data_IF_626714860975
#
_entry.id   IF_626714860975
#
_cell.length_a   1.000
_cell.length_b   1.000
_cell.length_c   1.000
_cell.angle_alpha   90.00
_cell.angle_beta   90.00
_cell.angle_gamma   90.00
#
_symmetry.space_group_name_H-M   'P 1'
#
loop_
_entity.id
_entity.type
_entity.pdbx_description
1 polymer ?
#
# COMPACT_ATOMS: atom_id res chain seq x y z
N UNK A 1 8.39 15.34 1.05
CA UNK A 1 9.03 15.46 0.23
C UNK A 1 7.63 14.94 -1.31
N UNK A 2 8.00 15.68 -2.22
CA UNK A 2 7.00 15.19 -3.49
C UNK A 2 7.45 14.39 -4.29
N UNK A 3 6.25 13.59 -3.56
CA UNK A 3 5.66 12.29 -4.36
C UNK A 3 5.16 12.16 -5.25
N UNK A 4 5.26 11.44 -6.75
CA UNK A 4 4.63 11.15 -7.68
C UNK A 4 2.89 10.98 -7.21
N UNK A 5 1.98 11.14 -8.11
CA UNK A 5 0.61 10.82 -7.96
C UNK A 5 0.21 11.15 -9.63
N UNK A 6 -1.08 10.15 -9.54
CA UNK A 6 -2.23 10.41 -10.78
C UNK A 6 -3.44 10.92 -9.86
N UNK A 7 -3.73 11.80 -10.43
CA UNK A 7 -5.18 12.48 -10.64
C UNK A 7 -6.13 12.39 -11.68
N UNK A 8 -7.49 11.76 -11.43
CA UNK A 8 -8.22 11.45 -12.14
C UNK A 8 -10.05 11.86 -11.41
N UNK A 9 -10.52 11.80 -12.15
CA UNK A 9 -12.15 11.29 -11.80
C UNK A 9 -13.00 12.92 -11.39
N UNK A 10 -14.20 13.08 -10.84
CA UNK A 10 -14.56 14.31 -10.38
C UNK A 10 -15.35 14.16 -8.46
N UNK A 11 -15.52 14.38 -7.79
CA UNK A 11 -16.03 15.03 -7.08
C UNK A 11 -15.31 14.88 -5.45
N UNK A 12 -15.69 14.28 -4.17
CA UNK A 12 -14.97 13.96 -3.21
C UNK A 12 -13.50 13.18 -3.22
N UNK A 13 -11.94 14.41 -2.57
CA UNK A 13 -11.11 13.59 -2.60
C UNK A 13 -11.10 12.13 -2.33
N UNK A 14 -10.56 11.08 -2.71
CA UNK A 14 -9.90 9.50 -2.35
C UNK A 14 -8.42 9.65 -2.54
N UNK A 15 -7.63 9.39 -1.53
CA UNK A 15 -6.40 9.38 -2.02
C UNK A 15 -6.25 7.64 -1.59
N UNK A 16 -5.20 7.11 -2.15
CA UNK A 16 -5.05 5.60 -2.23
C UNK A 16 -3.69 5.38 -2.29
N UNK A 17 -2.87 4.64 -1.24
CA UNK A 17 -1.65 3.96 -0.99
C UNK A 17 -1.36 2.67 -1.12
N UNK A 18 -0.42 2.15 -1.92
CA UNK A 18 -0.08 0.78 -2.11
C UNK A 18 0.40 0.34 -0.87
N UNK A 19 0.94 -1.16 -1.29
CA UNK A 19 2.17 -1.59 -0.56
C UNK A 19 3.49 -2.09 -0.64
N UNK A 20 3.98 -2.60 -0.08
CA UNK A 20 5.36 -2.58 -0.26
C UNK A 20 5.55 -3.23 -1.60
N UNK A 21 6.36 -2.88 -2.39
CA UNK A 21 7.04 -3.34 -3.33
C UNK A 21 6.09 -2.88 -4.88
N UNK A 22 5.09 -2.30 -4.45
CA UNK A 22 3.77 -1.77 -5.17
C UNK A 22 3.85 0.02 -6.16
N UNK A 23 3.27 0.04 -6.38
CA UNK A 23 3.06 1.27 -7.07
C UNK A 23 1.41 1.24 -6.86
N UNK A 24 1.38 3.06 -7.32
CA UNK A 24 -0.03 3.74 -7.86
C UNK A 24 -0.35 2.65 -9.19
N UNK A 25 -0.02 1.98 -10.11
CA UNK A 25 -0.28 1.59 -11.29
C UNK A 25 -1.24 0.21 -10.79
N UNK A 26 -0.75 -0.53 -9.45
CA UNK A 26 -1.46 -1.61 -8.62
C UNK A 26 -3.16 -0.74 -8.89
N UNK A 27 -3.82 0.14 -8.39
CA UNK A 27 -4.65 0.73 -8.32
C UNK A 27 -5.63 1.01 -9.87
N UNK A 28 -5.12 0.86 -10.60
CA UNK A 28 -5.81 1.46 -11.90
C UNK A 28 -7.23 0.83 -12.06
N UNK A 29 -7.02 -0.60 -11.61
CA UNK A 29 -8.21 -1.29 -12.06
C UNK A 29 -10.00 -0.97 -10.86
N UNK A 30 -9.14 -0.68 -9.90
CA UNK A 30 -10.35 0.38 -8.74
C UNK A 30 -10.52 1.28 -9.24
N UNK A 31 -9.21 2.42 -9.81
CA UNK A 31 -9.36 3.93 -10.23
C UNK A 31 -10.81 3.87 -10.93
N UNK A 32 -10.42 3.01 -11.88
CA UNK A 32 -11.34 3.24 -13.16
C UNK A 32 -12.86 2.82 -12.80
N UNK A 33 -13.10 1.90 -12.04
CA UNK A 33 -14.43 1.92 -11.29
C UNK A 33 -14.93 3.25 -10.42
N UNK A 34 -14.39 3.78 -9.82
CA UNK A 34 -14.97 4.77 -8.84
C UNK A 34 -14.38 6.25 -9.77
N UNK A 35 -13.69 6.31 -10.43
CA UNK A 35 -13.44 7.90 -11.39
C UNK A 35 -14.63 8.57 -11.57
N UNK A 36 -16.50 8.24 -11.95
CA UNK A 36 -17.22 8.96 -11.78
C UNK A 36 -17.94 9.40 -10.55
N UNK A 37 -17.14 9.03 -9.59
CA UNK A 37 -17.77 9.33 -7.77
C UNK A 37 -16.82 10.32 -7.22
N UNK A 38 -15.49 10.32 -7.18
CA UNK A 38 -14.41 10.60 -6.54
C UNK A 38 -13.71 11.08 -7.60
N UNK A 39 -12.95 12.24 -6.86
CA UNK A 39 -11.32 12.62 -7.47
C UNK A 39 -10.38 11.92 -7.25
N UNK A 40 -10.13 11.05 -7.36
CA UNK A 40 -8.80 10.13 -7.17
C UNK A 40 -7.69 10.68 -7.02
N UNK A 41 -6.64 10.04 -6.22
CA UNK A 41 -5.34 10.81 -6.13
C UNK A 41 -4.37 9.13 -5.76
N UNK A 42 -4.02 8.16 -6.83
CA UNK A 42 -3.18 7.29 -6.78
C UNK A 42 -1.91 7.39 -6.80
N UNK A 43 -1.10 7.29 -4.93
CA UNK A 43 0.00 7.67 -4.83
C UNK A 43 1.07 6.79 -4.95
N UNK A 44 2.55 7.16 -5.99
CA UNK A 44 3.33 6.00 -4.93
C UNK A 44 4.44 6.87 -3.79
N UNK A 45 4.30 6.17 -2.99
CA UNK A 45 5.22 6.26 -1.79
C UNK A 45 6.08 6.03 -1.96
N UNK A 46 7.62 6.86 -1.03
CA UNK A 46 8.65 7.52 -1.03
C UNK A 46 9.28 5.57 -1.69
N UNK A 47 10.35 6.17 -1.97
CA UNK A 47 11.19 5.01 -2.68
C UNK A 47 10.73 3.76 -3.38
N UNK A 48 9.23 4.20 -4.18
CA UNK A 48 8.76 3.10 -4.73
C UNK A 48 7.83 3.81 -6.35
N UNK A 49 8.07 3.50 -7.18
CA UNK A 49 6.88 3.96 -8.50
C UNK A 49 8.56 4.84 -8.79
N UNK A 50 7.48 5.67 -9.34
CA UNK A 50 8.05 7.50 -10.04
C UNK A 50 8.32 8.05 -8.83
N UNK A 51 7.95 8.08 -7.61
CA UNK A 51 8.35 8.65 -6.14
C UNK A 51 9.69 9.20 -5.49
N UNK A 52 10.63 10.23 -5.58
CA UNK A 52 11.85 10.46 -5.08
C UNK A 52 12.26 9.54 -4.09
N UNK A 53 13.46 8.46 -4.27
CA UNK A 53 13.93 8.08 -3.68
C UNK A 53 14.45 8.71 -2.19
N UNK A 54 14.97 8.20 -1.24
CA UNK A 54 15.59 8.86 0.51
C UNK A 54 15.48 7.61 0.98
N UNK A 55 17.29 8.25 1.80
CA UNK A 55 17.52 7.32 2.90
C UNK A 55 16.82 7.05 4.28
N UNK A 56 15.70 7.71 4.24
CA UNK A 56 14.89 7.57 5.51
C UNK A 56 14.00 7.03 5.30
N UNK A 57 13.61 5.85 5.99
CA UNK A 57 11.99 5.39 5.53
C UNK A 57 11.88 4.38 6.84
N UNK A 58 10.92 4.70 7.19
CA UNK A 58 9.91 4.65 8.53
C UNK A 58 8.66 5.06 8.13
N UNK A 59 7.39 4.95 9.31
CA UNK A 59 6.28 5.65 8.88
C UNK A 59 5.76 6.88 9.25
N UNK A 60 7.13 7.16 10.11
CA UNK A 60 6.60 8.73 10.67
C UNK A 60 7.00 9.18 9.55
N UNK A 61 7.96 9.62 8.49
CA UNK A 61 8.48 10.17 7.38
C UNK A 61 7.19 10.27 6.23
N UNK A 62 6.88 8.65 6.38
CA UNK A 62 5.73 8.85 5.08
C UNK A 62 4.19 9.41 5.29
N UNK A 63 3.98 9.83 6.43
CA UNK A 63 2.62 10.69 6.71
C UNK A 63 2.96 12.09 7.03
N UNK A 64 4.32 12.34 6.97
CA UNK A 64 4.88 13.64 6.51
C UNK A 64 4.88 13.80 5.33
N UNK A 65 5.06 12.89 4.27
CA UNK A 65 5.38 13.17 3.16
C UNK A 65 3.44 12.99 2.49
N UNK A 66 2.80 12.17 2.95
CA UNK A 66 1.01 12.48 2.61
C UNK A 66 0.62 13.61 2.95
N UNK A 67 0.95 14.19 4.67
CA UNK A 67 0.85 15.47 4.71
C UNK A 67 0.92 16.30 3.95
N UNK A 68 1.93 16.45 3.53
CA UNK A 68 2.93 17.50 2.24
C UNK A 68 1.74 17.51 0.53
N UNK A 69 1.89 16.06 0.64
CA UNK A 69 0.62 16.08 -0.36
C UNK A 69 -0.96 16.97 -0.44
N UNK A 70 -1.12 16.16 0.70
CA UNK A 70 -2.59 17.01 0.92
C UNK A 70 -2.39 18.44 1.01
N UNK A 71 -1.77 19.15 1.51
CA UNK A 71 -1.04 20.49 1.74
C UNK A 71 -1.02 21.23 0.08
N UNK A 72 -0.16 20.36 -0.45
CA UNK A 72 0.04 21.02 -2.15
C UNK A 72 -0.97 20.99 -2.90
N UNK A 73 -2.28 19.90 -2.45
CA UNK A 73 -3.02 19.83 -3.90
C UNK A 73 -4.45 20.61 -2.71
N UNK A 74 -4.31 21.39 -1.76
CA UNK A 74 -5.09 22.11 -1.45
C UNK A 74 -6.16 21.42 -0.69
N UNK A 75 -5.94 20.14 -0.20
CA UNK A 75 -7.12 18.95 0.51
C UNK A 75 -7.17 19.38 1.74
N UNK A 76 -7.51 20.22 2.26
CA UNK A 76 -8.30 20.00 3.67
C UNK A 76 -8.37 18.60 4.62
N UNK A 77 -9.53 17.92 3.71
CA UNK A 77 -9.67 16.80 4.55
C UNK A 77 -10.12 15.50 3.41
N UNK A 78 -9.72 14.17 3.27
CA UNK A 78 -9.71 13.46 2.21
C UNK A 78 -10.57 12.28 2.87
N UNK A 79 -11.21 11.20 1.79
CA UNK A 79 -11.04 9.77 1.88
C UNK A 79 -9.75 9.43 2.35
N UNK A 80 -8.96 8.44 2.54
CA UNK A 80 -7.91 7.73 2.66
C UNK A 80 -7.98 6.13 2.86
N UNK A 81 -7.37 5.95 1.60
CA UNK A 81 -7.24 4.13 1.75
C UNK A 81 -5.93 3.86 1.28
N UNK A 82 -5.47 2.79 2.50
CA UNK A 82 -4.55 2.15 1.94
C UNK A 82 -3.85 0.52 2.29
N UNK A 83 -3.06 0.06 1.13
CA UNK A 83 -3.46 -1.50 1.29
C UNK A 83 -1.99 -1.65 2.59
N UNK A 84 -1.84 -2.84 2.84
CA UNK A 84 -0.73 -3.33 4.00
C UNK A 84 0.36 -2.49 4.16
N UNK A 85 1.57 -2.61 4.03
CA UNK A 85 2.15 -1.02 4.39
C UNK A 85 1.73 0.47 4.18
N UNK A 86 0.70 0.69 3.00
CA UNK A 86 0.21 1.54 2.66
C UNK A 86 -1.02 1.67 3.54
N UNK A 87 -1.69 0.88 4.22
CA UNK A 87 -2.58 0.45 5.17
C UNK A 87 -2.00 0.98 6.58
N UNK A 88 -0.76 0.69 6.76
CA UNK A 88 -0.49 1.27 8.02
C UNK A 88 0.34 2.45 8.41
N UNK A 89 0.65 3.28 6.77
CA UNK A 89 0.96 4.88 6.36
C UNK A 89 -0.35 5.46 6.59
N UNK A 90 -1.58 5.19 6.16
CA UNK A 90 -2.90 5.70 6.19
C UNK A 90 -3.58 5.50 7.88
N UNK A 91 -2.97 4.30 8.49
CA UNK A 91 -3.57 4.46 9.94
C UNK A 91 -2.71 5.30 10.67
N UNK A 92 -1.57 4.98 10.85
CA UNK A 92 -0.45 6.32 11.73
C UNK A 92 -0.92 7.57 11.03
N UNK A 93 -1.27 7.91 9.86
CA UNK A 93 -1.71 9.45 9.03
C UNK A 93 -3.09 9.81 9.97
N UNK A 94 -4.17 9.11 10.19
CA UNK A 94 -5.21 9.28 10.93
C UNK A 94 -5.12 9.29 12.14
N UNK A 95 -4.50 8.71 13.12
CA UNK A 95 -4.48 9.11 14.39
C UNK A 95 -3.63 9.74 14.60
N UNK A 96 -2.55 10.90 13.64
CA UNK A 96 -1.60 12.08 13.98
C UNK A 96 -2.50 13.35 13.31
N UNK A 97 -3.65 12.74 12.31
CA UNK A 97 -4.25 14.13 11.52
C UNK A 97 -5.62 13.81 11.50
N UNK A 98 -6.37 13.47 12.17
CA UNK A 98 -7.66 12.91 12.59
C UNK A 98 -8.87 13.74 11.74
N UNK A 99 -8.12 15.45 12.05
CA UNK A 99 -9.04 15.74 11.24
C UNK A 99 -8.83 15.99 9.66
N UNK A 100 -8.35 15.63 9.31
CA UNK A 100 -7.92 15.71 8.03
C UNK A 100 -8.37 14.51 7.21
N UNK A 101 -9.02 13.28 7.88
CA UNK A 101 -9.53 11.78 7.39
C UNK A 101 -11.22 12.41 7.47
N UNK A 102 -11.71 12.16 6.46
CA UNK A 102 -13.12 12.15 6.61
C UNK A 102 -13.76 10.45 6.89
N UNK A 103 -13.10 9.45 6.54
CA UNK A 103 -13.26 8.14 6.44
C UNK A 103 -11.81 7.28 5.93
N UNK A 104 -11.87 6.15 6.49
CA UNK A 104 -10.49 5.51 6.57
C UNK A 104 -10.66 4.05 5.70
N UNK A 105 -9.75 3.78 5.34
CA UNK A 105 -10.00 2.17 4.81
C UNK A 105 -8.54 1.54 4.66
N UNK A 106 -8.23 0.70 5.18
CA UNK A 106 -7.39 0.02 5.44
C UNK A 106 -7.81 -1.54 4.54
N UNK A 107 -6.40 -1.83 3.78
CA UNK A 107 -6.75 -2.96 2.92
C UNK A 107 -5.91 -4.14 3.78
N UNK A 108 -6.54 -5.40 4.03
CA UNK A 108 -5.71 -6.10 4.27
C UNK A 108 -4.23 -6.16 5.22
N UNK A 109 -4.22 -5.31 6.47
CA UNK A 109 -3.14 -5.23 7.65
C UNK A 109 -4.11 -4.92 9.09
N UNK A 110 -3.52 -5.09 10.08
CA UNK A 110 -4.21 -5.15 11.43
C UNK A 110 -3.02 -3.92 11.44
N UNK A 111 -3.45 -2.99 12.61
CA UNK A 111 -2.82 -2.12 13.75
C UNK A 111 -1.16 -2.83 14.68
N UNK A 112 -1.35 -3.85 14.60
CA UNK A 112 -0.71 -4.61 15.32
C UNK A 112 0.97 -4.90 14.71
N UNK A 113 1.77 -5.47 15.38
CA UNK A 113 3.17 -5.64 14.98
C UNK A 113 2.97 -6.88 13.93
N UNK A 114 3.67 -6.98 13.14
CA UNK A 114 4.00 -8.55 11.87
C UNK A 114 5.63 -8.35 11.95
N UNK A 115 6.51 -10.05 12.21
CA UNK A 115 6.99 -10.16 12.30
C UNK A 115 7.77 -10.07 10.91
N UNK A 116 8.96 -10.16 10.52
CA UNK A 116 9.19 -9.72 8.79
C UNK A 116 9.37 -11.71 8.16
N UNK A 117 8.76 -11.47 7.01
CA UNK A 117 8.48 -12.82 6.21
C UNK A 117 9.26 -12.34 4.60
N UNK A 118 10.00 -11.12 4.42
CA UNK A 118 10.41 -10.62 2.88
C UNK A 118 11.53 -11.39 2.60
N UNK A 119 12.64 -11.51 3.75
CA UNK A 119 13.67 -12.26 3.30
C UNK A 119 14.12 -12.94 2.56
N UNK A 120 13.26 -13.98 1.83
CA UNK A 120 13.67 -14.50 0.62
C UNK A 120 12.71 -13.54 -1.00
N UNK A 121 12.35 -13.00 -0.92
CA UNK A 121 11.91 -11.80 -1.53
C UNK A 121 12.45 -10.90 -1.66
N UNK A 122 13.57 -10.14 -0.65
CA UNK A 122 14.56 -9.61 -0.46
C UNK A 122 15.74 -10.22 -1.21
N UNK A 123 16.37 -11.30 -0.80
CA UNK A 123 17.20 -12.07 -1.26
C UNK A 123 17.26 -12.02 -3.31
N UNK A 124 16.19 -13.05 -3.49
CA UNK A 124 15.92 -12.68 -5.36
C UNK A 124 16.10 -11.63 -5.51
N UNK A 125 15.22 -10.06 -5.15
CA UNK A 125 15.36 -8.78 -5.75
C UNK A 125 17.13 -8.50 -5.50
N UNK A 126 17.46 -8.58 -4.83
CA UNK A 126 19.07 -9.01 -4.72
C UNK A 126 19.85 -9.76 -5.46
N UNK A 127 19.57 -10.73 -5.89
CA UNK A 127 20.46 -11.47 -6.41
C UNK A 127 20.55 -10.92 -8.04
N UNK A 128 19.79 -10.38 -8.22
CA UNK A 128 19.19 -10.13 -10.32
C UNK A 128 20.30 -9.10 -10.32
N UNK A 129 21.43 -9.74 -11.02
CA UNK A 129 22.46 -8.23 -11.66
C UNK A 129 21.72 -7.60 -13.07
N UNK A 130 21.14 -7.01 -12.74
CA UNK A 130 20.53 -5.59 -14.04
C UNK A 130 20.97 -5.37 -14.95
N UNK A 131 22.52 -5.63 -14.79
CA UNK A 131 23.23 -4.89 -15.68
C UNK A 131 23.12 -5.93 -16.90
N UNK A 132 23.03 -7.64 -16.89
CA UNK A 132 23.12 -8.23 -17.05
C UNK A 132 21.56 -9.22 -17.78
N UNK A 133 20.43 -8.33 -17.62
CA UNK A 133 19.44 -8.93 -17.67
C UNK A 133 18.80 -8.27 -19.44
N UNK A 134 18.47 -9.21 -20.07
CA UNK A 134 18.41 -9.26 -21.43
C UNK A 134 16.82 -9.16 -21.70
N UNK A 135 15.85 -9.79 -20.36
CA UNK A 135 14.14 -9.42 -20.81
C UNK A 135 13.78 -9.57 -18.95
N UNK A 136 12.36 -9.14 -19.23
CA UNK A 136 11.47 -9.33 -18.19
C UNK A 136 11.35 -10.96 -17.86
N UNK A 137 11.69 -11.73 -18.81
CA UNK A 137 11.44 -13.20 -18.86
C UNK A 137 12.56 -13.48 -17.93
N UNK A 138 13.42 -13.45 -19.00
CA UNK A 138 14.92 -14.17 -17.31
C UNK A 138 14.80 -13.57 -16.48
N UNK A 139 14.18 -12.12 -16.01
CA UNK A 139 14.74 -11.85 -14.45
C UNK A 139 13.20 -13.00 -14.10
N UNK A 140 12.01 -13.08 -14.76
CA UNK A 140 11.19 -14.02 -13.86
C UNK A 140 11.92 -15.17 -14.03
N UNK A 141 12.77 -16.22 -14.73
CA UNK A 141 13.22 -17.40 -14.63
C UNK A 141 14.36 -17.41 -13.81
N UNK A 142 15.09 -16.36 -13.11
CA UNK A 142 16.07 -16.11 -12.02
C UNK A 142 15.51 -15.56 -11.03
N UNK A 143 14.26 -15.44 -10.34
CA UNK A 143 13.56 -14.80 -9.79
C UNK A 143 12.88 -16.55 -8.82
N UNK A 144 12.56 -17.74 -10.17
CA UNK A 144 11.76 -19.13 -10.01
C UNK A 144 12.33 -19.62 -8.77
N UNK A 145 13.54 -19.92 -8.40
CA UNK A 145 14.40 -20.32 -7.37
C UNK A 145 13.87 -19.97 -5.95
N UNK A 146 13.97 -18.64 -6.09
CA UNK A 146 13.42 -17.60 -4.75
C UNK A 146 11.86 -17.69 -4.17
N UNK A 147 11.09 -17.76 -5.38
CA UNK A 147 9.95 -17.25 -5.37
C UNK A 147 9.15 -18.31 -6.25
N UNK A 148 8.51 -18.95 -5.89
CA UNK A 148 8.32 -20.37 -6.88
C UNK A 148 6.58 -19.59 -7.23
N UNK A 149 5.80 -19.21 -6.68
CA UNK A 149 4.74 -18.87 -6.89
C UNK A 149 4.80 -17.51 -7.96
N UNK A 150 3.94 -17.90 -9.16
CA UNK A 150 4.09 -16.84 -10.50
C UNK A 150 3.62 -15.63 -10.47
N UNK A 151 2.50 -15.70 -9.50
CA UNK A 151 1.84 -14.30 -9.37
C UNK A 151 2.64 -13.31 -8.42
N UNK A 152 3.21 -13.79 -7.15
CA UNK A 152 4.31 -13.08 -6.24
C UNK A 152 5.65 -12.37 -7.10
N UNK A 153 5.79 -13.09 -8.49
CA UNK A 153 7.02 -12.71 -9.48
C UNK A 153 6.56 -11.90 -10.65
N UNK A 154 5.54 -11.80 -10.87
CA UNK A 154 4.96 -10.81 -11.61
C UNK A 154 4.46 -9.43 -11.17
N UNK A 155 3.93 -9.63 -9.80
CA UNK A 155 3.39 -8.45 -9.32
C UNK A 155 5.03 -8.04 -9.04
N UNK A 156 6.25 -8.56 -8.45
CA UNK A 156 7.45 -7.60 -8.01
C UNK A 156 7.92 -7.45 -9.14
N UNK A 157 7.76 -7.82 -10.13
CA UNK A 157 8.26 -7.54 -11.97
C UNK A 157 7.72 -6.05 -12.72
N UNK A 158 6.82 -5.59 -11.74
CA UNK A 158 5.98 -4.46 -12.15
C UNK A 158 6.70 -3.31 -12.32
N UNK A 159 7.62 -3.27 -10.91
CA UNK A 159 8.39 -1.96 -10.26
C UNK A 159 10.32 -2.97 -10.86
N UNK A 160 10.25 -3.61 -12.02
CA UNK A 160 11.52 -3.63 -13.01
C UNK A 160 11.32 -2.76 -14.28
N UNK A 161 11.37 -1.33 -14.07
CA UNK A 161 11.74 -0.20 -15.25
C UNK A 161 12.84 -0.84 -16.01
N UNK A 162 13.00 0.34 -16.49
CA UNK A 162 14.44 1.15 -17.70
C UNK A 162 14.60 1.94 -17.76
N UNK A 163 15.75 2.66 -17.57
CA UNK A 163 16.85 3.68 -17.73
C UNK A 163 17.59 3.56 -18.84
N UNK A 164 17.95 4.97 -18.79
CA UNK A 164 19.15 5.51 -20.08
C UNK A 164 20.52 4.12 -19.87
N UNK A 165 20.72 2.94 -18.97
CA UNK A 165 21.21 1.97 -18.65
C UNK A 165 20.82 0.74 -18.76
N UNK A 166 19.84 0.42 -18.71
CA UNK A 166 19.33 -0.80 -19.19
C UNK A 166 17.69 -0.66 -17.92
N UNK A 167 17.99 -2.26 -17.58
CA UNK A 167 16.72 -2.39 -16.17
C UNK A 167 17.19 -1.98 -15.17
N UNK A 168 16.38 -1.51 -14.76
CA UNK A 168 16.10 -0.66 -13.27
C UNK A 168 14.85 -0.88 -12.32
N UNK A 169 15.55 -0.84 -11.17
CA UNK A 169 14.22 -1.58 -10.05
C UNK A 169 13.31 0.33 -9.81
N UNK A 170 12.37 0.35 -9.77
CA UNK A 170 11.64 1.77 -9.73
C UNK A 170 11.52 1.60 -7.99
N UNK A 171 11.84 0.56 -6.80
CA UNK A 171 11.91 0.71 -6.09
C UNK A 171 13.50 0.62 -5.28
N UNK A 172 13.51 1.55 -4.19
CA UNK A 172 14.85 2.07 -3.51
C UNK A 172 15.26 0.39 -3.05
N UNK A 173 15.65 -0.66 -3.51
CA UNK A 173 16.20 -1.78 -2.93
C UNK A 173 17.11 -1.79 -1.84
N UNK A 174 18.29 -0.71 -1.82
CA UNK A 174 18.90 -1.10 -0.76
C UNK A 174 18.35 -0.68 0.53
N UNK A 175 17.42 0.52 0.31
CA UNK A 175 17.49 1.38 1.33
C UNK A 175 16.05 0.23 2.02
N UNK A 176 14.97 -0.37 1.58
CA UNK A 176 14.31 -1.43 1.72
C UNK A 176 13.96 -2.84 2.38
N UNK A 177 15.70 -3.08 1.53
CA UNK A 177 16.31 -4.16 2.34
C UNK A 177 16.92 -3.82 3.92
N UNK A 178 17.64 -2.74 4.03
CA UNK A 178 18.37 -2.33 4.95
C UNK A 178 17.25 -1.98 6.25
N UNK A 179 15.84 -1.55 6.12
CA UNK A 179 15.06 -0.65 6.90
C UNK A 179 13.84 -2.09 6.83
N UNK A 180 13.69 -3.25 6.51
CA UNK A 180 12.53 -3.52 6.59
C UNK A 180 11.85 -3.63 7.48
N UNK A 181 12.46 -4.20 8.66
CA UNK A 181 12.05 -3.97 9.90
C UNK A 181 10.66 -3.04 10.17
N UNK A 182 10.60 -1.81 9.66
CA UNK A 182 9.87 -0.69 9.80
C UNK A 182 8.85 -1.13 9.04
N UNK A 183 8.69 -1.78 8.17
CA UNK A 183 6.99 -2.52 7.83
C UNK A 183 6.33 -3.29 8.38
N UNK A 184 6.86 -4.19 9.59
CA UNK A 184 6.22 -4.76 10.54
C UNK A 184 5.97 -4.00 11.60
N UNK A 185 6.32 -2.52 11.50
CA UNK A 185 6.07 -1.89 13.16
C UNK A 185 4.50 -2.02 13.73
N UNK A 186 4.13 -2.02 14.46
CA UNK A 186 2.87 -1.63 15.22
C UNK A 186 2.67 -0.43 15.24
N UNK A 187 1.28 0.49 15.52
CA UNK A 187 0.91 1.60 15.82
C UNK A 187 0.89 1.63 17.06
N UNK A 188 1.68 3.15 17.82
CA UNK A 188 1.76 3.38 19.26
C UNK A 188 1.04 3.11 20.08
N UNK A 189 0.50 2.37 21.16
CA UNK A 189 -0.04 2.09 22.14
C UNK A 189 -0.45 3.60 23.11
N UNK A 190 -2.22 3.55 22.34
CA UNK A 190 -2.92 4.59 23.12
C UNK A 190 -3.42 5.69 22.02
N UNK A 191 -3.29 5.49 21.15
CA UNK A 191 -2.87 6.36 19.83
C UNK A 191 -4.49 5.77 19.26
N UNK A 192 -5.72 6.75 19.03
CA UNK A 192 -6.95 6.12 18.45
C UNK A 192 -7.44 7.32 17.71
N UNK A 193 -8.26 6.83 16.82
CA UNK A 193 -8.61 7.87 15.36
C UNK A 193 -10.11 7.11 16.13
N UNK A 194 -10.87 8.31 16.01
CA UNK A 194 -12.85 8.40 16.19
C UNK A 194 -13.07 8.39 15.18
N UNK A 195 -13.12 8.31 13.58
CA UNK A 195 -13.68 8.60 12.68
C UNK A 195 -13.75 7.07 11.75
N UNK A 196 -14.82 7.12 10.79
CA UNK A 196 -15.61 5.60 10.56
C UNK A 196 -14.06 5.01 9.65
N UNK A 197 -13.87 3.72 10.10
CA UNK A 197 -12.99 2.83 9.52
C UNK A 197 -13.31 1.47 8.85
N UNK A 198 -12.88 1.00 7.67
CA UNK A 198 -13.66 -0.01 7.35
C UNK A 198 -11.93 -0.70 6.99
N UNK A 199 -12.05 -2.23 7.97
CA UNK A 199 -11.10 -2.83 7.37
C UNK A 199 -11.10 -3.72 6.15
N UNK A 200 -10.59 -3.84 5.14
CA UNK A 200 -10.93 -5.17 4.17
C UNK A 200 -10.10 -5.97 4.16
N UNK A 201 -10.37 -7.41 4.55
CA UNK A 201 -9.11 -8.42 4.69
C UNK A 201 -9.43 -9.50 3.87
N UNK A 202 -8.54 -10.19 3.02
CA UNK A 202 -8.96 -11.64 1.88
C UNK A 202 -9.04 -12.46 2.91
N UNK A 203 -10.36 -13.40 2.68
CA UNK A 203 -10.90 -14.53 3.53
C UNK A 203 -9.72 -15.55 3.36
N UNK A 204 -8.91 -15.27 2.21
CA UNK A 204 -7.73 -16.50 2.60
C UNK A 204 -6.65 -15.88 2.75
N UNK A 205 -6.21 -15.04 3.11
CA UNK A 205 -4.97 -14.22 3.97
C UNK A 205 -5.11 -14.32 5.72
N UNK A 206 -3.95 -14.56 5.98
CA UNK A 206 -3.69 -14.26 7.51
C UNK A 206 -3.12 -13.29 7.88
N UNK A 207 -3.43 -12.16 7.16
CA UNK A 207 -2.98 -10.76 7.87
C UNK A 207 -3.64 -10.20 8.79
N UNK A 208 -5.09 -10.44 8.40
CA UNK A 208 -6.26 -10.03 9.71
C UNK A 208 -7.07 -11.14 9.85
N UNK A 209 -7.03 -11.32 11.40
CA UNK A 209 -7.31 -12.55 11.88
C UNK A 209 -8.46 -11.82 12.70
N UNK A 210 -9.39 -12.77 13.44
CA UNK A 210 -10.40 -12.75 14.36
C UNK A 210 -9.71 -12.11 15.83
N UNK A 211 -8.95 -12.08 16.16
CA UNK A 211 -7.98 -12.11 17.17
C UNK A 211 -7.52 -10.72 17.02
N UNK A 212 -7.62 -10.21 15.85
CA UNK A 212 -6.54 -8.86 15.77
C UNK A 212 -7.91 -7.47 15.86
N UNK A 213 -9.12 -8.14 15.88
CA UNK A 213 -10.42 -7.44 16.20
C UNK A 213 -10.45 -6.34 17.31
N UNK A 214 -10.32 -7.08 18.47
CA UNK A 214 -9.63 -6.28 19.77
C UNK A 214 -8.82 -5.39 19.56
N UNK A 215 -7.23 -5.22 19.39
CA UNK A 215 -6.80 -4.53 19.03
C UNK A 215 -7.01 -3.35 17.97
N UNK A 216 -7.60 -4.06 17.02
CA UNK A 216 -8.27 -2.93 15.62
C UNK A 216 -9.55 -1.59 16.45
N UNK A 217 -10.31 -2.43 17.50
CA UNK A 217 -11.39 -1.82 18.30
C UNK A 217 -10.26 -0.86 18.75
N UNK A 218 -9.45 -0.91 19.85
CA UNK A 218 -8.82 -0.11 20.34
C UNK A 218 -8.41 1.14 19.76
N UNK A 219 -7.84 0.81 18.28
CA UNK A 219 -7.07 2.13 18.41
C UNK A 219 -8.09 2.86 16.77
N UNK A 220 -8.99 2.07 16.59
CA UNK A 220 -10.42 2.20 15.67
C UNK A 220 -12.03 2.24 16.30
N UNK A 221 -12.18 2.67 17.22
CA UNK A 221 -13.37 2.33 17.83
C UNK A 221 -14.67 1.83 17.13
N UNK A 222 -14.79 2.99 16.13
CA UNK A 222 -15.47 2.58 15.33
C UNK A 222 -15.43 2.04 13.65
N UNK A 223 -15.13 1.38 13.75
CA UNK A 223 -14.39 0.59 12.46
C UNK A 223 -15.40 -0.86 12.25
N UNK A 224 -15.02 -1.55 11.63
CA UNK A 224 -15.91 -2.20 10.58
C UNK A 224 -15.02 -3.35 9.70
N UNK A 225 -15.27 -4.60 10.05
CA UNK A 225 -14.42 -5.43 9.65
C UNK A 225 -15.34 -6.13 8.60
N UNK A 226 -14.42 -6.66 7.26
CA UNK A 226 -15.16 -7.08 6.01
C UNK A 226 -14.18 -8.08 5.50
N UNK A 227 -14.85 -9.62 5.46
CA UNK A 227 -13.88 -10.11 4.72
C UNK A 227 -14.22 -10.41 2.97
N UNK A 228 -13.39 -10.56 2.51
CA UNK A 228 -13.13 -10.56 0.91
C UNK A 228 -13.57 -11.94 0.75
N UNK A 229 -14.20 -12.83 -0.03
CA UNK A 229 -14.10 -14.06 -0.12
C UNK A 229 -13.74 -14.30 -1.15
N UNK A 230 -12.63 -15.26 -1.22
CA UNK A 230 -11.77 -15.96 -2.37
C UNK A 230 -10.56 -15.23 -2.49
N UNK A 231 -10.27 -13.96 -1.64
CA UNK A 231 -9.64 -13.01 -2.02
C UNK A 231 -8.08 -13.86 -0.96
N UNK A 232 -6.67 -13.47 -1.23
CA UNK A 232 -5.68 -13.34 -0.45
C UNK A 232 -5.48 -12.14 -0.12
N UNK A 233 -3.89 -11.75 0.08
CA UNK A 233 -3.43 -10.40 0.49
C UNK A 233 -3.65 -9.66 -0.60
N UNK A 234 -4.03 -9.36 -1.97
CA UNK A 234 -4.03 -9.05 -2.91
C UNK A 234 -5.32 -8.69 -3.29
N UNK A 235 -6.19 -8.67 -2.55
CA UNK A 235 -7.43 -8.48 -2.43
C UNK A 235 -8.01 -7.76 -3.57
N UNK A 236 -7.22 -6.08 -4.11
CA UNK A 236 -7.75 -5.05 -4.83
C UNK A 236 -7.13 -6.24 -6.39
N UNK A 237 -6.38 -7.15 -6.81
CA UNK A 237 -5.78 -7.70 -7.99
C UNK A 237 -6.59 -8.98 -7.80
N UNK A 238 -7.32 -9.61 -6.91
CA UNK A 238 -7.28 -10.81 -7.11
C UNK A 238 -9.46 -10.73 -7.08
N UNK A 239 -10.15 -9.73 -6.20
CA UNK A 239 -11.37 -9.58 -6.48
C UNK A 239 -11.74 -8.23 -6.69
N UNK A 240 -11.30 -7.14 -7.53
CA UNK A 240 -11.66 -5.78 -7.69
C UNK A 240 -13.30 -5.66 -7.20
N UNK A 241 -13.83 -6.11 -7.75
CA UNK A 241 -15.29 -6.23 -7.56
C UNK A 241 -15.30 -5.51 -6.22
N UNK A 242 -15.65 -6.79 -5.95
CA UNK A 242 -16.38 -7.01 -4.51
C UNK A 242 -15.55 -5.88 -3.70
N UNK A 243 -14.06 -5.77 -3.93
CA UNK A 243 -13.14 -4.37 -3.12
C UNK A 243 -13.81 -3.05 -3.56
N UNK A 244 -13.98 -2.79 -5.00
CA UNK A 244 -15.15 -1.42 -5.48
C UNK A 244 -16.61 -1.71 -4.70
N UNK A 245 -17.61 -2.56 -4.28
CA UNK A 245 -18.62 -2.57 -3.85
C UNK A 245 -18.75 -2.23 -2.66
N UNK A 246 -17.77 -2.62 -1.82
CA UNK A 246 -17.37 -2.43 -0.18
C UNK A 246 -17.25 -1.01 -0.14
N UNK A 247 -16.02 -0.42 -1.00
CA UNK A 247 -15.18 0.92 -0.58
C UNK A 247 -17.00 2.23 -1.10
N UNK A 248 -17.42 1.24 -2.28
CA UNK A 248 -18.73 2.18 -2.58
C UNK A 248 -19.86 2.25 -1.54
N UNK A 249 -20.07 1.61 -0.78
CA UNK A 249 -21.44 1.72 0.05
C UNK A 249 -20.82 2.14 1.63
N UNK A 250 -18.98 1.83 1.82
CA UNK A 250 -18.68 2.71 3.13
C UNK A 250 -18.43 4.11 2.53
N UNK A 251 -17.97 4.18 1.66
CA UNK A 251 -18.06 5.95 1.35
C UNK A 251 -19.01 6.57 0.72
N UNK A 252 -20.31 6.25 0.44
CA UNK A 252 -20.93 6.91 -0.24
C UNK A 252 -21.06 7.09 -1.40
#
# INVERSE_FOLDING_TARGET
>A
MQLNFKKSGTGPPLVILHGLFGSLDNWFSIAKELVDHYTLYLVDQRNHGDSPHSNEWNYGVMVEDLRELLDAEGLDSVFLMGHSMGGKTVMNFAVQYPERVRKLIVGDIAPRYYPIHHQVILEGLNALDLSQLQSRKEADDLLAPYIPELGIRQFLLKSLGRDANGFAWKINLPVITQHIEEVGKALDEGTVFEGPTLFLGGANSSYIQENDLLDMKRHFPNCTWISIPNAGHWLHAEQPQAVVTEMRRFLG
#
